data_IF_205231125487
#
_entry.id   IF_205231125487
#
_cell.length_a   1.000
_cell.length_b   1.000
_cell.length_c   1.000
_cell.angle_alpha   90.00
_cell.angle_beta   90.00
_cell.angle_gamma   90.00
#
_symmetry.space_group_name_H-M   'P 1'
#
loop_
_entity.id
_entity.type
_entity.pdbx_description
1 polymer ?
#
# COMPACT_ATOMS: atom_id res chain seq x y z
N UNK A 1 -15.16 -7.53 -3.61
CA UNK A 1 -14.70 -6.91 -3.60
C UNK A 1 -13.57 -6.62 -2.61
N UNK A 2 -12.78 -6.70 -2.80
CA UNK A 2 -11.54 -6.31 -0.96
C UNK A 2 -10.52 -5.22 -1.64
N UNK A 3 -10.49 -4.30 -0.68
CA UNK A 3 -9.37 -3.05 -0.50
C UNK A 3 -8.40 -3.45 0.29
N UNK A 4 -7.05 -2.90 -0.16
CA UNK A 4 -6.01 -3.20 0.45
C UNK A 4 -5.51 -1.80 1.00
N UNK A 5 -4.43 -1.32 1.43
CA UNK A 5 -3.33 -1.17 2.06
C UNK A 5 -2.44 -1.51 1.60
N UNK A 6 -1.48 -0.81 0.91
CA UNK A 6 -0.75 -0.93 0.30
C UNK A 6 0.95 -0.26 0.45
N UNK A 7 1.51 -0.25 1.25
CA UNK A 7 2.84 0.70 1.29
C UNK A 7 4.00 0.16 1.31
N UNK A 8 4.68 1.11 0.68
CA UNK A 8 5.88 0.78 -0.50
C UNK A 8 6.90 1.81 0.09
N UNK A 9 8.01 1.21 0.90
CA UNK A 9 9.31 2.24 1.05
C UNK A 9 10.21 2.43 0.26
N UNK A 10 10.45 3.78 0.15
CA UNK A 10 11.46 3.87 -1.23
C UNK A 10 12.61 3.64 -1.13
N UNK A 11 13.27 2.95 -1.84
CA UNK A 11 14.36 2.52 -2.28
C UNK A 11 15.24 3.71 -2.74
N UNK A 12 16.47 3.78 -2.40
CA UNK A 12 17.83 4.22 -2.61
C UNK A 12 18.36 3.96 -4.39
N UNK A 13 18.65 5.00 -4.66
CA UNK A 13 19.61 4.63 -6.20
C UNK A 13 20.23 3.28 -5.87
N UNK A 14 21.26 3.57 -4.58
CA UNK A 14 22.07 2.04 -4.17
C UNK A 14 21.72 0.96 -3.93
N UNK A 15 20.32 1.18 -3.25
CA UNK A 15 19.24 -0.15 -2.97
C UNK A 15 19.27 -0.81 -4.83
N UNK A 16 19.27 -0.13 -5.28
CA UNK A 16 18.35 -0.84 -6.52
C UNK A 16 19.36 -1.38 -7.26
N UNK A 17 20.32 -0.24 -7.15
CA UNK A 17 21.51 -1.23 -8.07
C UNK A 17 22.17 -2.34 -7.43
N UNK A 18 22.25 -2.34 -6.07
CA UNK A 18 22.69 -3.49 -5.35
C UNK A 18 21.47 -4.64 -5.61
N UNK A 19 20.52 -4.55 -6.47
CA UNK A 19 19.21 -5.58 -6.45
C UNK A 19 18.18 -5.63 -5.02
N UNK A 20 18.64 -4.94 -4.01
CA UNK A 20 17.78 -5.01 -3.20
C UNK A 20 16.45 -5.20 -3.06
N UNK A 21 15.80 -6.27 -2.34
CA UNK A 21 14.43 -6.46 -2.46
C UNK A 21 13.61 -5.13 -2.17
N UNK A 22 12.59 -4.86 -2.85
CA UNK A 22 11.32 -3.41 -2.19
C UNK A 22 10.91 -4.17 -0.93
N UNK A 23 10.64 -2.79 -0.01
CA UNK A 23 10.29 -3.37 1.41
C UNK A 23 8.31 -3.27 1.22
N UNK A 24 7.77 -3.75 1.28
CA UNK A 24 6.10 -3.38 1.38
C UNK A 24 5.50 -4.18 2.01
N UNK A 25 4.59 -3.45 2.60
CA UNK A 25 3.53 -3.82 3.70
C UNK A 25 2.18 -4.03 2.85
N UNK A 26 1.53 -5.15 3.16
CA UNK A 26 -0.16 -5.12 2.64
C UNK A 26 -1.00 -5.40 3.56
N UNK A 27 -2.46 -4.72 3.90
CA UNK A 27 -3.30 -4.82 4.62
C UNK A 27 -4.53 -5.22 3.93
N UNK A 28 -5.46 -6.15 4.34
CA UNK A 28 -6.71 -5.59 3.99
C UNK A 28 -7.80 -5.33 4.92
N UNK A 29 -8.50 -3.73 4.10
CA UNK A 29 -9.05 -2.75 5.27
C UNK A 29 -10.72 -2.80 4.95
N UNK A 30 -10.87 -3.59 4.09
CA UNK A 30 -11.97 -3.72 3.30
C UNK A 30 -13.37 -3.64 3.87
N UNK A 31 -13.38 -3.38 5.29
CA UNK A 31 -13.88 -3.04 6.28
C UNK A 31 -13.63 -2.00 6.86
N UNK A 32 -12.48 -0.52 6.55
CA UNK A 32 -12.25 0.52 6.84
C UNK A 32 -13.03 1.50 6.20
N UNK A 33 -13.34 2.57 6.58
CA UNK A 33 -13.42 4.01 6.24
C UNK A 33 -11.78 4.60 5.22
N UNK A 34 -12.45 5.47 4.75
CA UNK A 34 -10.96 5.97 3.80
C UNK A 34 -10.07 6.99 5.29
N UNK A 35 -10.64 7.61 6.00
CA UNK A 35 -10.46 8.41 6.93
C UNK A 35 -9.35 7.10 7.60
N UNK A 36 -9.74 6.05 8.24
CA UNK A 36 -9.31 5.00 8.99
C UNK A 36 -8.43 4.57 8.30
N UNK A 37 -8.20 4.13 6.96
CA UNK A 37 -7.07 3.98 5.72
C UNK A 37 -6.38 4.93 6.44
N UNK A 38 -6.29 6.23 6.32
CA UNK A 38 -5.08 6.92 6.41
C UNK A 38 -4.47 6.83 7.73
N UNK A 39 -5.21 6.93 8.69
CA UNK A 39 -5.07 6.73 9.81
C UNK A 39 -3.99 5.59 10.29
N UNK A 40 -4.41 4.23 9.69
CA UNK A 40 -3.91 3.22 9.57
C UNK A 40 -2.27 3.08 8.57
N UNK A 41 -2.36 4.13 7.90
CA UNK A 41 -1.06 4.34 7.33
C UNK A 41 -0.28 5.18 7.83
N UNK A 42 -0.52 5.65 8.52
CA UNK A 42 0.27 6.65 9.67
C UNK A 42 0.60 5.73 10.91
N UNK A 43 -0.24 4.87 11.50
CA UNK A 43 0.36 3.67 12.31
C UNK A 43 1.50 3.05 12.06
N UNK A 44 1.33 2.24 10.92
CA UNK A 44 2.34 1.20 10.36
C UNK A 44 3.31 2.08 10.01
N UNK A 45 3.60 3.10 9.01
CA UNK A 45 4.80 3.97 8.75
C UNK A 45 5.34 4.63 10.04
N UNK A 46 4.83 4.89 10.76
CA UNK A 46 5.57 5.35 11.94
C UNK A 46 6.23 4.09 13.11
N UNK A 47 5.45 2.54 12.89
CA UNK A 47 6.30 1.13 13.74
C UNK A 47 7.36 1.22 12.77
N UNK A 48 7.17 0.68 11.67
CA UNK A 48 8.06 0.69 10.64
C UNK A 48 9.32 1.04 10.60
N UNK A 49 9.19 2.31 10.95
CA UNK A 49 10.18 3.64 11.01
C UNK A 49 10.72 4.22 9.71
N UNK A 50 9.08 3.69 8.29
CA UNK A 50 9.51 4.41 7.20
C UNK A 50 9.25 5.52 7.04
N UNK A 51 10.42 6.69 6.59
CA UNK A 51 10.20 7.92 6.21
C UNK A 51 9.81 8.52 4.98
N UNK A 52 10.30 7.70 3.89
CA UNK A 52 9.78 7.93 2.95
C UNK A 52 9.54 6.42 2.26
N UNK A 53 7.92 6.73 1.96
CA UNK A 53 7.32 5.70 1.28
C UNK A 53 6.33 6.30 0.28
N UNK A 54 5.52 5.56 -0.62
CA UNK A 54 4.49 5.32 -1.44
C UNK A 54 3.52 4.52 -0.73
N UNK A 55 2.38 5.01 -0.53
CA UNK A 55 0.82 3.95 0.19
C UNK A 55 -0.06 4.62 -1.18
N UNK A 56 -0.44 3.22 -1.11
CA UNK A 56 -1.84 3.50 -2.20
C UNK A 56 -3.15 2.60 -1.19
N UNK A 57 -4.10 2.82 -1.79
CA UNK A 57 -5.45 1.98 -1.50
C UNK A 57 -5.84 1.33 -2.59
N UNK A 58 -5.83 0.01 -2.73
CA UNK A 58 -5.79 -0.91 -3.89
C UNK A 58 -7.13 -1.47 -3.58
N UNK A 59 -8.08 -1.19 -4.84
CA UNK A 59 -10.14 -1.93 -4.89
C UNK A 59 -9.32 -2.81 -6.17
N UNK A 60 -9.18 -3.96 -5.46
CA UNK A 60 -9.42 -5.23 -6.04
C UNK A 60 -11.00 -6.00 -6.36
N UNK A 61 -11.10 -6.24 -7.71
CA UNK A 61 -12.68 -6.70 -8.37
C UNK A 61 -12.70 -7.99 -8.63
N UNK A 62 -11.03 -8.54 -8.69
CA UNK A 62 -10.87 -10.27 -9.08
C UNK A 62 -12.03 -11.11 -8.25
N UNK A 63 -12.16 -10.81 -6.68
CA UNK A 63 -13.07 -12.01 -6.03
C UNK A 63 -14.44 -11.92 -6.93
N UNK A 64 -15.07 -10.71 -7.45
CA UNK A 64 -16.58 -10.44 -8.21
C UNK A 64 -16.04 -10.91 -9.71
N UNK A 65 -15.43 -10.12 -10.33
CA UNK A 65 -14.94 -10.15 -11.80
C UNK A 65 -13.51 -9.89 -12.45
N UNK A 66 -12.88 -11.79 -12.32
CA UNK A 66 -11.81 -11.59 -12.91
C UNK A 66 -11.05 -10.92 -13.88
N UNK A 67 -11.60 -10.19 -14.49
CA UNK A 67 -11.45 -9.56 -15.97
C UNK A 67 -11.26 -8.17 -15.30
N UNK A 68 -12.16 -7.68 -14.46
CA UNK A 68 -12.09 -5.80 -14.40
C UNK A 68 -10.82 -5.72 -13.50
N UNK A 69 -10.17 -4.66 -13.83
CA UNK A 69 -8.65 -4.02 -13.80
C UNK A 69 -9.22 -3.53 -11.91
N UNK A 70 -8.03 -4.05 -11.36
CA UNK A 70 -8.14 -3.10 -10.07
C UNK A 70 -7.66 -1.20 -10.46
N UNK A 71 -8.24 -1.00 -9.28
CA UNK A 71 -7.95 0.98 -9.11
C UNK A 71 -7.16 1.01 -7.99
N UNK A 72 -6.25 1.64 -8.52
CA UNK A 72 -5.31 2.25 -7.60
C UNK A 72 -5.38 3.34 -6.95
N UNK A 73 -5.50 4.48 -5.81
CA UNK A 73 -5.84 5.79 -5.41
C UNK A 73 -4.23 5.66 -4.30
N UNK A 74 -3.34 6.66 -4.84
CA UNK A 74 -2.44 7.19 -3.54
C UNK A 74 -3.31 8.14 -2.71
N UNK A 75 -2.50 7.39 -1.65
CA UNK A 75 -2.61 8.25 -0.25
C UNK A 75 -1.89 9.23 0.17
N UNK A 76 -1.74 10.89 -0.13
CA UNK A 76 -0.98 11.17 0.57
C UNK A 76 -1.10 11.36 1.61
#
# INVERSE_FOLDING_TARGET
MKVFLEIYKEQTEKEIENGVPQESFRLDVSNLSDEEIINKKDEIVKLLGWTEFRAVKHVCFHDEDSNKPCELEELK
#
